data_IF_920901837034
#
_entry.id   IF_920901837034
#
_cell.length_a   1.000
_cell.length_b   1.000
_cell.length_c   1.000
_cell.angle_alpha   90.00
_cell.angle_beta   90.00
_cell.angle_gamma   90.00
#
_symmetry.space_group_name_H-M   'P 1'
#
loop_
_entity.id
_entity.type
_entity.pdbx_description
1 polymer ?
#
# COMPACT_ATOMS: atom_id res chain seq x y z
N UNK A 1 22.34 23.31 7.29
CA UNK A 1 21.79 22.31 6.39
C UNK A 1 20.44 21.86 7.27
N UNK A 2 20.62 21.74 8.78
CA UNK A 2 19.48 21.13 9.40
C UNK A 2 18.13 21.85 9.46
N UNK A 3 18.00 23.55 9.22
CA UNK A 3 17.31 24.20 9.41
C UNK A 3 16.36 24.07 8.12
N UNK A 4 17.14 23.98 6.71
CA UNK A 4 16.27 23.89 5.27
C UNK A 4 15.84 22.35 5.53
N UNK A 5 16.43 21.09 6.44
CA UNK A 5 15.85 20.07 6.38
C UNK A 5 14.29 20.50 7.30
N UNK A 6 14.36 20.82 8.09
CA UNK A 6 13.46 21.40 9.30
C UNK A 6 11.73 22.06 8.22
N UNK A 7 12.44 23.02 7.56
CA UNK A 7 11.47 23.63 6.66
C UNK A 7 10.56 23.21 5.71
N UNK A 8 11.58 22.28 4.74
CA UNK A 8 10.71 21.13 4.06
C UNK A 8 9.78 19.84 4.58
N UNK A 9 10.84 19.48 5.46
CA UNK A 9 9.73 18.54 6.74
C UNK A 9 8.07 19.45 6.97
N UNK A 10 8.34 20.43 7.31
CA UNK A 10 6.78 21.00 7.86
C UNK A 10 5.97 21.02 6.26
N UNK A 11 6.59 21.38 5.32
CA UNK A 11 5.45 21.34 4.14
C UNK A 11 5.49 20.10 3.65
N UNK A 12 6.14 18.92 3.94
CA UNK A 12 5.97 18.02 3.66
C UNK A 12 4.94 17.05 4.42
N UNK A 13 5.11 17.20 5.55
CA UNK A 13 4.27 17.07 7.07
C UNK A 13 2.66 16.85 6.89
N UNK A 14 2.51 18.27 6.69
CA UNK A 14 1.21 18.23 6.49
C UNK A 14 0.43 17.81 5.23
N UNK A 15 1.44 17.46 4.22
CA UNK A 15 1.02 16.76 2.76
C UNK A 15 0.83 15.43 2.80
N UNK A 16 1.90 14.96 3.71
CA UNK A 16 2.03 13.41 3.36
C UNK A 16 1.01 12.74 4.66
N UNK A 17 1.52 13.35 5.82
CA UNK A 17 0.66 12.22 7.02
C UNK A 17 -0.56 12.41 6.91
N UNK A 18 -1.27 13.69 7.38
CA UNK A 18 -2.34 14.18 6.89
C UNK A 18 -3.33 13.35 6.30
N UNK A 19 -2.73 13.64 5.23
CA UNK A 19 -3.67 12.80 3.95
C UNK A 19 -3.57 11.48 3.85
N UNK A 20 -2.06 10.47 4.73
CA UNK A 20 -2.33 9.25 5.00
C UNK A 20 -3.36 8.78 5.72
N UNK A 21 -3.23 9.55 7.06
CA UNK A 21 -4.40 8.64 8.27
C UNK A 21 -6.06 9.42 7.29
N UNK A 22 -5.87 10.41 7.59
CA UNK A 22 -7.27 10.50 6.62
C UNK A 22 -7.90 9.07 5.55
N UNK A 23 -6.73 8.93 4.59
CA UNK A 23 -7.38 7.62 3.93
C UNK A 23 -7.29 6.14 4.45
N UNK A 24 -6.32 6.49 5.47
CA UNK A 24 -6.51 5.07 6.72
C UNK A 24 -8.31 5.27 6.90
N UNK A 25 -8.41 6.42 8.12
CA UNK A 25 -9.53 6.48 8.41
C UNK A 25 -11.09 5.97 7.62
N UNK A 26 -10.79 7.13 6.07
CA UNK A 26 -11.68 7.03 4.97
C UNK A 26 -11.84 4.88 4.57
N UNK A 27 -10.94 4.80 4.21
CA UNK A 27 -10.95 3.22 4.42
C UNK A 27 -11.47 2.05 4.92
N UNK A 28 -11.53 2.52 6.57
CA UNK A 28 -11.74 1.98 7.92
C UNK A 28 -13.42 2.40 7.79
N UNK A 29 -14.08 3.48 7.32
CA UNK A 29 -15.42 3.65 6.99
C UNK A 29 -15.86 2.95 6.42
N UNK A 30 -15.77 3.20 4.89
CA UNK A 30 -16.43 2.04 4.09
C UNK A 30 -16.41 0.65 4.28
N UNK A 31 -15.38 0.09 4.45
CA UNK A 31 -15.69 -1.28 5.41
C UNK A 31 -16.47 -1.22 6.14
N UNK A 32 -16.54 -0.78 7.04
CA UNK A 32 -17.67 -0.54 8.56
C UNK A 32 -18.61 -0.33 7.65
N UNK A 33 -18.80 0.59 6.91
CA UNK A 33 -20.34 0.56 6.39
C UNK A 33 -20.71 -0.30 5.17
N UNK A 34 -19.71 -1.02 5.12
CA UNK A 34 -20.10 -2.55 3.59
C UNK A 34 -20.24 -3.25 4.43
N UNK A 35 -19.78 -3.30 5.98
CA UNK A 35 -20.09 -4.49 6.95
C UNK A 35 -21.49 -4.47 7.54
N UNK A 36 -22.03 -3.17 7.73
CA UNK A 36 -23.27 -2.62 8.25
C UNK A 36 -24.65 -2.92 7.24
N UNK A 37 -24.20 -2.78 5.47
CA UNK A 37 -24.65 -3.03 4.41
C UNK A 37 -24.99 -4.25 4.12
N UNK A 38 -24.09 -5.43 4.50
CA UNK A 38 -24.43 -6.71 4.14
C UNK A 38 -25.38 -7.03 5.29
N UNK A 39 -25.67 -6.37 6.91
CA UNK A 39 -26.96 -6.96 7.32
C UNK A 39 -26.52 -8.42 8.23
N UNK A 40 -27.19 -8.87 8.84
CA UNK A 40 -27.15 -9.76 9.54
C UNK A 40 -27.42 -10.76 8.34
N UNK A 41 -27.28 -12.08 8.22
CA UNK A 41 -27.79 -13.12 7.63
C UNK A 41 -29.01 -13.86 7.94
N UNK A 42 -29.71 -13.40 7.51
CA UNK A 42 -31.12 -14.27 8.24
C UNK A 42 -30.64 -15.63 8.50
N UNK A 43 -31.18 -15.82 9.14
CA UNK A 43 -31.56 -17.41 10.00
C UNK A 43 -32.55 -17.81 8.96
N UNK A 44 -32.04 -18.74 7.86
CA UNK A 44 -33.35 -19.29 7.15
C UNK A 44 -32.86 -20.68 7.69
N UNK A 45 -33.93 -21.17 7.96
CA UNK A 45 -33.99 -22.62 8.57
C UNK A 45 -33.67 -23.14 8.09
N UNK A 46 -32.65 -24.62 8.07
CA UNK A 46 -32.39 -25.49 8.17
C UNK A 46 -33.26 -26.55 7.07
N UNK A 47 -33.15 -26.51 5.99
CA UNK A 47 -34.40 -27.48 5.28
C UNK A 47 -32.88 -28.91 5.21
N UNK A 48 -32.62 -30.22 5.58
CA UNK A 48 -31.72 -31.15 6.21
C UNK A 48 -31.62 -31.96 4.98
N UNK A 49 -31.64 -31.42 3.85
CA UNK A 49 -30.99 -32.03 2.14
C UNK A 49 -30.58 -31.18 1.41
N UNK A 50 -29.16 -31.28 1.35
CA UNK A 50 -28.35 -31.12 0.50
C UNK A 50 -27.02 -31.10 0.73
N UNK A 51 -26.16 -31.73 -0.20
CA UNK A 51 -25.09 -32.60 -0.36
C UNK A 51 -23.93 -31.54 0.10
N UNK A 52 -23.15 -32.12 1.08
CA UNK A 52 -22.08 -30.91 1.70
C UNK A 52 -20.97 -30.88 0.77
N UNK A 53 -21.02 -30.67 -0.58
CA UNK A 53 -19.70 -29.81 -1.17
C UNK A 53 -19.76 -28.32 -2.03
N UNK A 54 -19.04 -27.43 -1.50
CA UNK A 54 -18.89 -26.13 -1.34
C UNK A 54 -19.81 -24.89 -0.69
N UNK A 55 -18.71 -24.79 0.50
CA UNK A 55 -19.21 -23.54 0.76
C UNK A 55 -18.26 -22.62 1.78
N UNK A 56 -17.54 -22.56 0.77
CA UNK A 56 -16.99 -20.84 0.43
C UNK A 56 -18.07 -20.13 0.32
N UNK A 57 -18.45 -19.55 1.75
CA UNK A 57 -19.22 -18.92 1.39
C UNK A 57 -18.70 -17.39 0.54
N UNK A 58 -19.59 -16.17 0.82
CA UNK A 58 -19.28 -15.06 -0.23
C UNK A 58 -18.46 -14.80 0.46
N UNK A 59 -16.88 -14.69 0.29
CA UNK A 59 -15.56 -13.99 1.07
C UNK A 59 -16.51 -12.39 1.21
N UNK A 60 -16.22 -12.07 2.11
CA UNK A 60 -16.51 -10.66 2.79
C UNK A 60 -15.69 -9.84 2.17
N UNK A 61 -15.65 -9.43 0.81
CA UNK A 61 -14.92 -8.36 0.27
C UNK A 61 -14.65 -7.15 1.07
N UNK A 62 -13.41 -7.60 1.91
CA UNK A 62 -12.50 -6.66 2.78
C UNK A 62 -11.91 -5.41 1.48
N UNK A 63 -11.79 -4.50 2.41
CA UNK A 63 -11.55 -3.47 1.56
C UNK A 63 -9.92 -3.64 2.06
N UNK A 64 -9.30 -2.92 0.53
CA UNK A 64 -8.02 -3.19 0.42
C UNK A 64 -7.17 -1.35 0.40
N UNK A 65 -6.72 -1.17 1.47
CA UNK A 65 -5.90 -0.30 1.60
C UNK A 65 -4.69 -0.29 0.78
N UNK A 66 -4.03 0.33 0.01
CA UNK A 66 -2.53 0.18 -0.54
C UNK A 66 -2.15 1.66 -0.51
N UNK A 67 -0.67 1.82 -0.22
CA UNK A 67 0.47 2.62 0.00
C UNK A 67 1.30 2.26 -0.79
N UNK A 68 1.65 3.42 -1.53
CA UNK A 68 2.81 3.45 -2.23
C UNK A 68 4.06 4.21 -1.44
N UNK A 69 5.65 3.55 -1.14
CA UNK A 69 6.36 3.83 -0.40
C UNK A 69 8.01 3.81 -1.30
N UNK A 70 8.40 4.19 -0.91
CA UNK A 70 9.85 4.59 -1.73
C UNK A 70 10.98 3.88 -0.80
N UNK A 71 12.57 3.83 -1.59
CA UNK A 71 13.54 3.09 -1.00
C UNK A 71 13.73 4.07 0.23
N UNK A 72 13.58 5.26 -0.03
CA UNK A 72 14.20 6.35 1.51
C UNK A 72 13.07 5.94 2.74
N UNK A 73 12.12 5.05 2.30
CA UNK A 73 11.16 4.65 3.55
C UNK A 73 12.62 3.74 4.31
N UNK A 74 12.89 3.12 3.93
CA UNK A 74 14.16 1.42 4.80
C UNK A 74 15.44 2.37 4.25
N UNK A 75 16.09 2.92 3.59
CA UNK A 75 17.57 3.79 3.32
C UNK A 75 17.75 5.34 3.41
N UNK A 76 18.30 5.22 4.29
CA UNK A 76 18.58 7.06 4.60
C UNK A 76 19.45 7.68 3.36
N UNK A 77 18.60 8.58 2.49
CA UNK A 77 18.91 9.36 1.47
C UNK A 77 19.32 10.86 1.80
N UNK A 78 20.50 11.08 1.35
CA UNK A 78 20.69 12.35 1.40
C UNK A 78 20.05 13.11 0.63
N UNK A 79 19.69 14.47 1.17
CA UNK A 79 18.49 15.28 0.68
C UNK A 79 17.34 14.74 0.87
N UNK A 80 16.59 13.60 1.46
CA UNK A 80 15.66 13.10 1.46
C UNK A 80 15.14 12.61 2.96
N UNK A 81 15.62 13.73 3.67
CA UNK A 81 15.96 13.15 5.39
C UNK A 81 13.71 13.45 6.23
N UNK A 82 13.16 14.48 5.39
CA UNK A 82 11.92 14.45 5.46
C UNK A 82 10.82 12.83 5.15
N UNK A 83 11.28 13.01 3.87
CA UNK A 83 10.60 12.08 2.67
C UNK A 83 11.22 10.24 3.38
N UNK A 84 12.03 10.01 3.81
CA UNK A 84 13.08 8.62 4.63
C UNK A 84 12.23 8.80 6.01
N UNK A 85 11.55 9.88 7.14
CA UNK A 85 11.33 9.41 8.33
C UNK A 85 9.92 9.38 7.86
N UNK A 86 9.30 9.88 7.14
CA UNK A 86 7.72 9.92 6.71
C UNK A 86 7.62 8.70 5.91
N UNK A 87 8.37 8.03 5.16
CA UNK A 87 8.27 6.85 4.37
C UNK A 87 8.51 5.49 5.84
N UNK A 88 9.50 5.72 6.85
CA UNK A 88 9.44 5.14 7.76
C UNK A 88 8.48 4.74 9.00
N UNK A 89 7.67 6.12 8.90
CA UNK A 89 7.04 6.46 9.89
C UNK A 89 5.10 5.59 9.38
N UNK A 90 5.23 5.93 7.83
CA UNK A 90 3.71 4.93 6.80
C UNK A 90 3.96 3.91 7.03
N UNK A 91 5.42 3.05 6.98
CA UNK A 91 5.69 1.67 7.00
C UNK A 91 5.13 1.28 8.29
N UNK A 92 5.84 1.96 9.12
CA UNK A 92 5.31 1.13 10.92
C UNK A 92 3.65 1.13 11.01
N UNK A 93 2.99 2.40 10.42
CA UNK A 93 1.61 2.95 11.17
C UNK A 93 0.17 1.78 9.64
N UNK A 94 1.36 1.29 8.97
CA UNK A 94 1.33 0.35 8.07
C UNK A 94 0.89 -0.98 8.38
N UNK A 95 2.27 -1.48 9.14
CA UNK A 95 1.96 -2.84 9.69
C UNK A 95 1.07 -2.88 11.42
N UNK A 96 1.27 -1.89 12.17
CA UNK A 96 0.54 -1.75 13.06
C UNK A 96 -0.88 -1.96 12.57
N UNK A 97 -1.57 -1.32 11.57
CA UNK A 97 -2.86 -1.21 10.76
C UNK A 97 -3.58 -2.81 10.38
N UNK A 98 -2.56 -3.24 9.63
CA UNK A 98 -1.95 -4.74 9.20
C UNK A 98 -2.83 -5.28 10.23
N UNK A 99 -2.13 -5.43 11.58
CA UNK A 99 -1.64 -5.83 12.63
C UNK A 99 -3.37 -5.92 13.67
N UNK A 100 -4.04 -4.90 13.43
CA UNK A 100 -5.04 -4.53 14.10
C UNK A 100 -6.50 -4.76 13.23
N UNK A 101 -6.36 -4.56 11.77
CA UNK A 101 -7.41 -4.51 11.17
C UNK A 101 -7.68 -6.29 11.24
N UNK A 102 -9.20 -6.06 10.79
CA UNK A 102 -10.06 -7.25 10.71
C UNK A 102 -11.40 -7.16 9.72
N UNK A 103 -11.08 -5.93 9.10
CA UNK A 103 -11.66 -5.48 7.74
C UNK A 103 -11.09 -4.59 7.00
N UNK A 104 -10.14 -4.18 6.99
CA UNK A 104 -9.08 -3.50 6.03
C UNK A 104 -8.13 -4.36 5.78
N UNK A 105 -7.56 -4.95 4.19
CA UNK A 105 -6.79 -5.51 4.09
C UNK A 105 -5.59 -4.57 3.92
N UNK A 106 -4.55 -3.54 4.85
CA UNK A 106 -3.67 -2.90 4.94
C UNK A 106 -2.23 -3.25 4.16
N UNK A 107 -2.25 -2.79 2.54
CA UNK A 107 -0.80 -2.81 1.83
C UNK A 107 0.09 -2.01 1.94
N UNK A 108 1.57 -2.53 1.84
CA UNK A 108 2.03 -1.38 0.67
C UNK A 108 2.55 -2.03 -0.31
N UNK A 109 3.29 -0.93 -1.42
CA UNK A 109 4.38 -1.10 -2.36
C UNK A 109 5.38 -0.73 -2.27
N UNK A 110 6.78 -1.11 -1.91
CA UNK A 110 8.06 0.01 -2.42
C UNK A 110 8.74 0.15 -3.06
N UNK A 111 8.87 1.21 -4.23
CA UNK A 111 9.22 0.91 -5.42
C UNK A 111 11.17 1.28 -4.88
N UNK A 112 12.02 0.24 -5.22
CA UNK A 112 13.27 0.28 -4.83
C UNK A 112 14.14 0.91 -6.00
N UNK A 113 14.01 1.62 -6.83
CA UNK A 113 14.26 2.58 -7.85
C UNK A 113 13.87 3.99 -8.17
N UNK A 114 14.61 4.93 -8.52
CA UNK A 114 13.39 5.38 -9.43
C UNK A 114 12.77 5.26 -10.58
N UNK A 115 11.53 5.92 -10.47
CA UNK A 115 10.01 6.01 -11.75
C UNK A 115 11.11 6.89 -12.56
N UNK A 116 10.69 5.76 -13.74
CA UNK A 116 11.15 6.29 -15.22
C UNK A 116 10.14 7.18 -15.77
N UNK A 117 10.89 8.36 -16.14
CA UNK A 117 9.89 9.68 -16.83
C UNK A 117 9.59 10.50 -15.27
N UNK A 118 9.87 10.85 -14.13
CA UNK A 118 9.51 11.18 -13.41
C UNK A 118 10.33 12.33 -13.24
N UNK A 119 9.98 13.55 -13.64
CA UNK A 119 11.41 14.61 -13.57
C UNK A 119 11.72 15.21 -12.08
N UNK A 120 11.11 14.85 -11.26
CA UNK A 120 11.51 15.14 -9.70
C UNK A 120 13.03 13.92 -9.93
N UNK A 121 13.05 12.94 -10.24
CA UNK A 121 14.42 11.90 -9.92
C UNK A 121 15.58 12.78 -10.79
N UNK A 122 16.43 12.31 -10.07
CA UNK A 122 17.98 12.73 -10.67
C UNK A 122 18.73 11.16 -11.00
N UNK A 123 18.60 11.25 -12.50
CA UNK A 123 18.83 9.88 -13.23
C UNK A 123 20.26 10.57 -13.60
N UNK A 124 21.29 11.48 -13.13
CA UNK A 124 22.31 11.63 -13.55
C UNK A 124 23.15 10.24 -13.52
N UNK A 125 24.51 9.64 -13.99
CA UNK A 125 25.50 8.57 -13.46
C UNK A 125 24.36 7.15 -14.33
N UNK A 126 23.28 7.19 -14.89
CA UNK A 126 22.72 5.83 -15.43
C UNK A 126 22.10 5.19 -14.05
N UNK A 127 21.61 5.77 -13.36
CA UNK A 127 20.47 5.23 -12.56
C UNK A 127 19.71 4.21 -13.45
N UNK A 128 19.00 2.94 -12.92
CA UNK A 128 17.97 1.95 -13.27
C UNK A 128 17.01 2.73 -13.01
N UNK A 129 16.01 2.37 -13.48
CA UNK A 129 14.92 2.82 -13.41
C UNK A 129 13.61 1.93 -13.25
N UNK A 130 12.45 1.85 -12.80
CA UNK A 130 11.43 1.23 -12.81
C UNK A 130 10.47 1.86 -13.94
N UNK A 131 10.12 1.58 -14.93
CA UNK A 131 8.66 2.04 -15.67
C UNK A 131 7.53 1.99 -14.70
N UNK A 132 6.99 3.33 -14.77
CA UNK A 132 5.59 3.60 -14.52
C UNK A 132 4.63 2.22 -14.99
N UNK A 133 5.00 2.05 -15.78
CA UNK A 133 3.92 0.99 -16.72
C UNK A 133 4.12 -0.74 -15.44
N UNK A 134 5.18 -0.72 -15.29
CA UNK A 134 5.42 -1.85 -14.29
C UNK A 134 4.89 -1.48 -12.84
N UNK A 135 4.82 -0.33 -12.11
CA UNK A 135 4.54 0.09 -11.06
C UNK A 135 2.98 -0.28 -10.81
N UNK A 136 2.95 0.12 -11.89
CA UNK A 136 0.72 -0.03 -12.40
C UNK A 136 0.48 -1.72 -12.19
N UNK A 137 1.30 -2.49 -13.19
CA UNK A 137 1.17 -3.43 -13.12
C UNK A 137 1.41 -4.29 -11.58
N UNK A 138 2.27 -3.99 -11.06
CA UNK A 138 2.65 -4.44 -9.11
C UNK A 138 1.19 -4.22 -8.50
N UNK A 139 0.65 -3.10 -8.67
CA UNK A 139 -0.18 -2.75 -7.74
C UNK A 139 -1.60 -3.69 -8.16
N UNK A 140 -1.82 -3.92 -9.57
CA UNK A 140 -3.12 -4.68 -9.73
C UNK A 140 -3.51 -5.76 -8.97
N UNK A 141 -2.45 -6.49 -9.08
CA UNK A 141 -3.00 -8.30 -8.16
C UNK A 141 -2.42 -7.54 -6.74
N UNK A 142 -1.99 -6.83 -5.91
CA UNK A 142 -2.25 -6.45 -4.63
C UNK A 142 -3.83 -6.29 -4.08
N UNK A 143 -4.36 -5.12 -5.46
CA UNK A 143 -5.64 -4.66 -5.26
C UNK A 143 -6.85 -6.18 -5.25
N UNK A 144 -6.38 -6.96 -6.16
CA UNK A 144 -6.95 -8.08 -6.02
C UNK A 144 -7.28 -9.56 -5.33
N UNK A 145 -6.28 -9.32 -4.82
CA UNK A 145 -5.39 -10.77 -4.09
C UNK A 145 -4.55 -10.33 -3.21
N UNK A 146 -5.11 -9.42 -2.56
CA UNK A 146 -4.16 -9.07 -1.10
C UNK A 146 -3.46 -9.94 -0.09
N UNK A 147 -4.38 -11.14 0.27
CA UNK A 147 -4.19 -12.20 0.45
C UNK A 147 -2.76 -13.02 0.47
N UNK A 148 -2.53 -12.90 -0.98
CA UNK A 148 -1.06 -13.60 -1.37
C UNK A 148 -0.17 -12.41 -0.92
N UNK A 149 -0.10 -11.60 -0.65
CA UNK A 149 1.04 -10.17 -0.31
C UNK A 149 1.44 -10.08 0.65
N UNK A 150 2.61 -10.19 1.35
CA UNK A 150 3.13 -9.92 2.59
C UNK A 150 2.51 -8.45 2.33
N UNK A 151 2.66 -7.96 3.92
CA UNK A 151 2.08 -6.77 4.24
C UNK A 151 2.70 -5.29 2.81
N UNK A 152 4.12 -5.82 3.49
CA UNK A 152 4.60 -5.23 2.15
C UNK A 152 5.49 -5.51 1.45
N UNK A 153 5.38 -5.15 -0.25
CA UNK A 153 5.48 -5.78 -1.34
C UNK A 153 6.49 -4.72 -1.89
N UNK A 154 7.72 -5.36 -2.40
CA UNK A 154 9.21 -4.21 -3.37
C UNK A 154 8.97 -4.35 -4.87
N UNK A 155 9.45 -3.82 -5.28
CA UNK A 155 9.58 -3.79 -7.06
C UNK A 155 11.12 -2.89 -7.12
N UNK A 156 11.49 -3.60 -7.85
CA UNK A 156 13.11 -3.20 -8.40
C UNK A 156 13.25 -3.02 -9.73
N UNK A 157 14.46 -1.95 -10.02
CA UNK A 157 14.30 -1.80 -11.27
C UNK A 157 14.78 -3.38 -11.94
N UNK A 158 14.81 -3.82 -13.09
CA UNK A 158 14.92 -4.73 -13.43
C UNK A 158 16.70 -4.81 -14.42
N UNK A 159 17.51 -5.19 -13.61
CA UNK A 159 18.57 -5.89 -13.74
C UNK A 159 18.45 -6.59 -14.98
N UNK A 160 18.77 -6.41 -15.90
CA UNK A 160 18.89 -7.13 -16.72
C UNK A 160 17.52 -7.34 -17.47
N UNK A 161 16.76 -7.22 -18.81
CA UNK A 161 15.99 -7.77 -19.31
C UNK A 161 16.78 -7.84 -20.61
N UNK A 162 17.29 -8.78 -21.22
CA UNK A 162 18.37 -8.79 -22.13
C UNK A 162 17.34 -9.22 -23.46
N UNK A 163 17.10 -8.09 -24.36
CA UNK A 163 16.23 -8.00 -25.51
C UNK A 163 16.30 -9.08 -26.73
N UNK A 164 14.98 -9.76 -26.53
CA UNK A 164 14.70 -10.50 -27.71
C UNK A 164 14.32 -10.47 -29.18
#
# INVERSE_FOLDING_TARGET
MLDRGLAKFDEDYDSYLRGHFTACAISQSLATERSKAAGPSSDRSADPSTDRSSAAGPASTRFVHLALNGVASIEALAGSGAISVFGAAQKMLIEVAATESTTVDFRELRIMAPIGGDDRNDLTGGVDTVPLAEVAEALIPILHSPERFTVSTEIHADAERPEG
#
